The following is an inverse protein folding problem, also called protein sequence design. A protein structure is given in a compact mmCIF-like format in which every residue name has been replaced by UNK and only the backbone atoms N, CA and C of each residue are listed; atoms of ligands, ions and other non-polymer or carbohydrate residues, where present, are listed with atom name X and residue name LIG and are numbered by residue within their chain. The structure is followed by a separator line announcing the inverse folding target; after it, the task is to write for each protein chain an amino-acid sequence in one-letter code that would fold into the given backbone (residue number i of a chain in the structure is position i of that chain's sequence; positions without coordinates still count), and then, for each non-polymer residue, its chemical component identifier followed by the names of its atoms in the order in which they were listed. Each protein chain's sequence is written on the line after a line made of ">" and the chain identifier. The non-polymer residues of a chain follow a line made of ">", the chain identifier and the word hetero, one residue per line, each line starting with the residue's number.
data_IF_854506505693
#
_entry.id   IF_854506505693
#
_cell.length_a   1.000
_cell.length_b   1.000
_cell.length_c   1.000
_cell.angle_alpha   90.00
_cell.angle_beta   90.00
_cell.angle_gamma   90.00
#
_symmetry.space_group_name_H-M   'P 1'
#
loop_
_entity.id
_entity.type
_entity.pdbx_description
1 polymer ?
#
# COMPACT_ATOMS: atom_id res chain seq x y z
N UNK A 1 20.86 10.76 -6.75
CA UNK A 1 21.72 9.72 -5.85
C UNK A 1 20.97 8.35 -6.01
N UNK A 2 19.50 8.25 -5.64
CA UNK A 2 18.29 7.26 -5.17
C UNK A 2 17.98 6.52 -6.43
N UNK A 3 18.17 6.98 -7.84
CA UNK A 3 17.80 6.86 -8.89
C UNK A 3 18.35 5.79 -9.06
N UNK A 4 19.16 4.73 -8.77
CA UNK A 4 19.58 3.53 -8.46
C UNK A 4 19.18 2.24 -8.22
N UNK A 5 18.17 2.33 -6.82
CA UNK A 5 17.44 1.75 -6.28
C UNK A 5 16.26 0.86 -7.19
N UNK A 6 16.54 -0.16 -7.13
CA UNK A 6 15.58 -1.08 -8.33
C UNK A 6 14.63 -1.43 -8.07
N UNK A 7 14.16 -0.85 -6.94
CA UNK A 7 12.92 -1.23 -6.30
C UNK A 7 12.04 0.37 -5.53
N UNK A 8 11.19 0.75 -6.43
CA UNK A 8 10.52 1.80 -6.11
C UNK A 8 9.69 1.61 -4.90
N UNK A 9 9.70 1.05 -4.12
CA UNK A 9 9.23 0.74 -2.72
C UNK A 9 10.48 0.90 -1.41
N UNK A 10 11.74 0.38 -2.07
CA UNK A 10 12.75 0.57 -1.08
C UNK A 10 13.68 1.80 -1.44
N UNK A 11 13.18 2.80 -2.32
CA UNK A 11 13.64 4.02 -2.78
C UNK A 11 12.81 4.70 -1.91
N UNK A 12 11.42 4.45 -1.71
CA UNK A 12 10.46 5.46 -0.88
C UNK A 12 10.55 5.18 0.79
N UNK A 13 10.95 3.82 0.92
CA UNK A 13 11.49 3.77 2.40
C UNK A 13 12.23 4.44 2.70
N UNK A 14 13.82 4.41 2.06
CA UNK A 14 14.76 5.24 2.46
C UNK A 14 14.70 6.54 2.76
N UNK A 15 13.90 7.04 1.48
CA UNK A 15 13.95 9.00 1.31
C UNK A 15 12.93 9.01 2.97
N UNK A 16 11.74 8.14 3.06
CA UNK A 16 11.38 8.34 4.44
C UNK A 16 12.32 8.22 5.73
N UNK A 17 13.12 7.19 6.04
CA UNK A 17 14.11 7.53 6.49
C UNK A 17 15.30 8.59 6.51
N UNK A 18 15.48 9.45 5.49
CA UNK A 18 16.43 10.22 5.41
C UNK A 18 15.81 11.65 6.44
N UNK A 19 14.37 11.78 5.80
CA UNK A 19 13.63 13.09 5.73
C UNK A 19 12.90 12.71 7.09
N UNK A 20 12.70 11.46 7.73
CA UNK A 20 11.69 12.01 8.94
C UNK A 20 12.60 10.82 10.36
N UNK A 21 14.18 10.94 9.83
CA UNK A 21 14.67 9.96 10.96
C UNK A 21 15.64 10.89 12.05
N UNK A 22 15.60 11.83 12.03
CA UNK A 22 15.76 12.95 12.80
C UNK A 22 14.64 13.68 13.61
N UNK A 23 13.46 13.72 13.05
CA UNK A 23 12.68 14.43 13.47
C UNK A 23 11.57 13.35 14.39
N UNK A 24 11.19 13.94 15.59
CA UNK A 24 10.27 13.76 16.56
C UNK A 24 9.04 13.34 16.12
N UNK A 25 8.29 12.05 16.35
CA UNK A 25 7.32 11.23 15.45
C UNK A 25 6.47 12.07 15.56
N UNK A 26 5.62 12.85 16.34
CA UNK A 26 4.72 13.99 15.60
C UNK A 26 5.07 15.51 14.75
N UNK A 27 6.13 14.98 14.25
CA UNK A 27 6.88 16.33 13.19
C UNK A 27 7.13 15.69 12.03
N UNK A 28 6.94 13.98 12.08
CA UNK A 28 7.23 13.43 10.71
C UNK A 28 6.02 13.60 9.64
N UNK A 29 6.46 13.83 8.51
CA UNK A 29 5.36 14.33 7.65
C UNK A 29 5.42 13.22 5.83
N UNK A 30 4.26 12.50 5.90
CA UNK A 30 4.67 10.99 5.26
C UNK A 30 3.91 11.85 3.87
N UNK A 31 4.46 10.97 2.67
CA UNK A 31 3.52 11.29 1.45
C UNK A 31 2.24 10.48 0.85
N UNK A 32 1.81 10.57 0.12
CA UNK A 32 0.84 9.62 0.06
C UNK A 32 0.71 7.88 -0.05
N UNK A 33 2.19 7.72 -1.11
CA UNK A 33 3.24 6.80 -1.88
C UNK A 33 3.69 6.43 -0.62
N UNK A 34 3.90 6.33 0.58
CA UNK A 34 4.98 6.27 1.72
C UNK A 34 3.42 5.59 2.57
N UNK A 35 2.66 6.04 2.69
CA UNK A 35 1.36 5.58 3.64
C UNK A 35 0.93 4.65 2.68
N UNK A 36 0.76 4.63 1.33
CA UNK A 36 0.00 3.48 0.98
C UNK A 36 1.39 1.92 1.13
N UNK A 37 2.31 2.18 1.11
CA UNK A 37 3.53 1.39 1.15
C UNK A 37 3.80 1.18 2.72
N UNK A 38 3.22 1.14 3.20
CA UNK A 38 3.42 1.23 5.35
C UNK A 38 1.60 0.62 5.27
N UNK A 39 1.01 0.73 4.31
CA UNK A 39 -0.38 0.39 4.48
C UNK A 39 -0.25 -1.30 4.27
N UNK A 40 0.47 -1.51 2.78
CA UNK A 40 0.59 -2.80 2.42
C UNK A 40 1.67 -3.92 3.33
N UNK A 41 2.65 -3.26 3.58
CA UNK A 41 3.32 -3.91 4.66
C UNK A 41 2.43 -4.17 5.91
N UNK A 42 1.44 -3.17 6.79
CA UNK A 42 0.70 -3.77 8.08
C UNK A 42 -0.20 -4.83 7.52
N UNK A 43 -0.79 -4.50 6.68
CA UNK A 43 -2.01 -5.81 5.75
C UNK A 43 -1.52 -7.07 5.58
N UNK A 44 -0.15 -6.91 4.86
CA UNK A 44 0.67 -8.36 5.36
C UNK A 44 0.67 -8.77 6.43
N UNK A 45 1.41 -8.06 7.84
CA UNK A 45 1.66 -9.12 9.03
C UNK A 45 1.83 -7.09 9.97
N UNK A 46 0.80 -7.38 10.41
CA UNK A 46 0.90 -6.52 11.47
C UNK A 46 2.03 -6.56 12.99
N UNK A 47 2.23 -7.95 13.37
CA UNK A 47 3.42 -8.07 13.96
C UNK A 47 4.55 -7.66 13.46
N UNK A 48 4.91 -7.91 12.15
CA UNK A 48 6.14 -7.39 11.55
C UNK A 48 6.16 -6.51 10.99
N UNK A 49 4.88 -5.95 10.63
CA UNK A 49 4.94 -3.90 10.96
C UNK A 49 5.87 -3.80 12.31
N UNK A 50 4.90 -4.24 13.02
CA UNK A 50 4.93 -3.58 14.88
C UNK A 50 6.87 -3.72 15.40
N UNK A 51 7.22 -5.02 14.70
CA UNK A 51 8.73 -5.12 15.55
C UNK A 51 9.71 -4.28 14.00
N UNK A 52 9.43 -3.74 12.87
CA UNK A 52 10.08 -3.02 11.96
C UNK A 52 10.15 -1.77 12.47
N UNK A 53 8.60 -0.90 13.30
CA UNK A 53 8.65 0.16 13.59
C UNK A 53 9.47 0.57 14.82
N UNK A 54 10.03 -0.76 15.27
CA UNK A 54 10.96 -0.61 16.79
C UNK A 54 12.43 0.41 15.94
N UNK A 55 13.23 -0.38 14.69
CA UNK A 55 14.36 0.57 14.45
C UNK A 55 13.74 1.04 13.42
N UNK A 56 13.11 1.30 12.20
CA UNK A 56 12.39 1.78 11.03
C UNK A 56 11.32 2.78 11.40
N UNK A 57 11.94 4.39 11.13
CA UNK A 57 10.61 5.02 10.65
C UNK A 57 9.35 4.83 9.90
N UNK A 58 8.91 4.50 10.66
CA UNK A 58 7.59 4.05 10.04
C UNK A 58 6.32 5.08 10.44
N UNK A 59 5.05 5.18 9.82
CA UNK A 59 3.68 5.40 10.02
C UNK A 59 3.32 4.90 11.39
N UNK A 60 2.55 5.27 12.09
CA UNK A 60 1.62 4.98 13.13
C UNK A 60 0.29 4.27 12.45
N UNK A 61 0.24 3.26 13.33
CA UNK A 61 -1.10 2.03 13.34
C UNK A 61 -2.29 2.82 13.02
N UNK A 62 -2.49 4.15 13.60
CA UNK A 62 -3.58 4.93 13.55
C UNK A 62 -3.31 6.17 12.35
N UNK A 63 -2.11 6.35 11.84
CA UNK A 63 -2.39 6.88 10.33
C UNK A 63 -2.23 5.70 9.45
N UNK A 64 -2.00 4.46 9.29
CA UNK A 64 -2.72 3.21 8.46
C UNK A 64 -4.08 2.82 8.38
N UNK A 65 -4.87 3.02 9.85
CA UNK A 65 -6.04 2.79 9.62
C UNK A 65 -6.67 3.83 9.17
N UNK A 66 -6.28 4.99 9.45
CA UNK A 66 -7.10 6.30 8.25
C UNK A 66 -6.91 6.67 7.18
N UNK A 67 -5.76 5.74 6.72
CA UNK A 67 -5.65 5.71 5.01
C UNK A 67 -6.93 4.89 4.63
N UNK A 68 -6.83 4.12 5.62
CA UNK A 68 -7.56 2.37 4.95
C UNK A 68 -9.54 2.74 5.29
N UNK A 69 -9.99 3.98 6.32
CA UNK A 69 -10.88 4.17 6.34
C UNK A 69 -11.86 5.40 5.70
N UNK A 70 -10.49 5.81 4.47
CA UNK A 70 -11.11 6.83 3.78
C UNK A 70 -11.68 6.32 2.31
N UNK A 71 -11.17 5.02 2.39
CA UNK A 71 -12.06 3.64 1.33
C UNK A 71 -12.90 3.41 1.85
N UNK A 72 -14.62 3.98 1.25
CA UNK A 72 -15.80 3.30 1.62
C UNK A 72 -16.20 2.13 1.01
N UNK A 73 -16.65 1.16 2.01
CA UNK A 73 -16.95 -0.30 1.41
C UNK A 73 -18.37 -0.23 1.89
N UNK A 74 -19.38 0.20 0.87
CA UNK A 74 -20.34 0.41 0.99
C UNK A 74 -21.33 -1.27 0.99
N UNK A 75 -22.55 -2.16 1.06
CA UNK A 75 -22.79 -3.08 0.68
C UNK A 75 -22.85 -2.92 -0.37
N UNK A 76 -22.98 -4.53 -1.30
CA UNK A 76 -23.38 -4.74 -2.48
C UNK A 76 -21.91 -4.93 -3.08
N UNK A 77 -22.19 -4.39 -4.41
CA UNK A 77 -20.68 -4.88 -5.75
C UNK A 77 -20.26 -3.51 -5.69
N UNK A 78 -18.64 -3.25 -5.21
CA UNK A 78 -18.09 -2.30 -5.37
C UNK A 78 -17.46 -1.82 -6.59
N UNK A 79 -17.93 -1.04 -7.41
CA UNK A 79 -17.73 -0.91 -8.79
C UNK A 79 -16.64 -0.58 -8.96
N UNK A 80 -15.40 0.68 -7.72
CA UNK A 80 -14.09 0.54 -8.16
C UNK A 80 -13.21 -0.63 -8.24
N UNK A 81 -13.64 -1.82 -7.63
CA UNK A 81 -12.54 -2.74 -7.48
C UNK A 81 -13.03 -3.56 -8.87
N UNK A 82 -13.78 -3.11 -10.07
CA UNK A 82 -14.03 -3.86 -10.87
C UNK A 82 -13.33 -2.94 -11.93
N UNK A 83 -13.52 -2.00 -11.73
CA UNK A 83 -12.79 -0.70 -12.85
C UNK A 83 -11.47 -0.94 -12.63
N UNK A 84 -10.48 -1.08 -11.16
CA UNK A 84 -9.51 -1.10 -11.44
C UNK A 84 -8.94 -2.26 -11.72
N UNK A 85 -9.64 -4.01 -11.62
CA UNK A 85 -9.52 -4.89 -12.17
C UNK A 85 -9.39 -5.18 -13.69
N UNK A 86 -10.11 -4.56 -14.30
CA UNK A 86 -10.10 -4.17 -15.69
C UNK A 86 -9.38 -3.78 -15.83
N UNK A 87 -8.71 -2.47 -15.26
CA UNK A 87 -7.12 -1.77 -16.05
C UNK A 87 -6.35 -2.68 -15.77
N UNK A 88 -5.92 -3.28 -14.41
CA UNK A 88 -4.87 -4.06 -14.33
C UNK A 88 -4.87 -5.21 -15.17
N UNK A 89 -5.96 -5.58 -15.98
CA UNK A 89 -5.94 -6.61 -16.60
C UNK A 89 -5.62 -6.09 -18.33
N UNK A 90 -6.19 -5.04 -18.86
CA UNK A 90 -5.61 -4.78 -19.91
C UNK A 90 -4.34 -4.23 -19.95
N UNK A 91 -3.54 -3.96 -18.85
CA UNK A 91 -2.80 -3.82 -18.91
C UNK A 91 -1.01 -5.11 -19.06
N UNK A 92 -1.77 -6.38 -18.81
CA UNK A 92 -1.43 -7.58 -18.47
C UNK A 92 -1.37 -8.45 -19.40
N UNK A 93 -2.45 -8.38 -20.15
CA UNK A 93 -3.44 -9.05 -21.69
C UNK A 93 -3.02 -8.79 -22.99
N UNK A 94 -2.32 -9.83 -23.49
CA UNK A 94 -2.19 -10.17 -24.86
C UNK A 94 -4.11 -9.94 -24.96
N UNK A 95 -4.20 -8.92 -25.90
CA UNK A 95 -5.54 -8.74 -26.47
C UNK A 95 -6.41 -9.77 -26.96
N UNK A 96 -5.86 -10.88 -27.32
CA UNK A 96 -6.41 -12.13 -27.93
C UNK A 96 -6.98 -13.25 -26.92
N UNK A 97 -6.18 -12.67 -25.56
CA UNK A 97 -6.40 -13.69 -24.72
C UNK A 97 -7.76 -13.53 -23.78
N UNK A 98 -8.54 -14.36 -24.16
CA UNK A 98 -9.61 -14.73 -23.01
C UNK A 98 -9.33 -14.71 -21.72
N UNK A 99 -9.56 -14.50 -20.18
CA UNK A 99 -9.64 -14.95 -19.03
C UNK A 99 -10.73 -15.44 -18.55
N UNK A 100 -10.72 -16.66 -18.59
CA UNK A 100 -11.40 -17.46 -17.91
C UNK A 100 -11.69 -17.30 -16.31
N UNK A 101 -12.30 -16.80 -15.21
CA UNK A 101 -12.89 -17.02 -13.82
C UNK A 101 -13.69 -17.94 -13.36
N UNK A 102 -13.59 -18.39 -12.28
CA UNK A 102 -14.96 -18.97 -11.51
C UNK A 102 -15.51 -17.98 -10.40
N UNK A 103 -16.84 -17.65 -9.97
CA UNK A 103 -17.10 -17.27 -9.20
C UNK A 103 -17.30 -18.05 -8.14
N UNK A 104 -16.88 -18.05 -6.70
CA UNK A 104 -17.16 -19.04 -5.63
C UNK A 104 -17.54 -18.14 -4.57
N UNK A 105 -18.57 -18.18 -3.65
CA UNK A 105 -19.26 -18.00 -2.49
C UNK A 105 -19.43 -18.67 -1.96
N UNK A 106 -19.04 -18.15 -0.07
CA UNK A 106 -18.85 -18.76 0.59
C UNK A 106 -19.89 -18.11 2.32
N UNK A 107 -20.31 -18.62 3.24
CA UNK A 107 -20.73 -17.80 4.28
C UNK A 107 -20.27 -17.31 4.92
#
# INVERSE_FOLDING_TARGET
>A
RLSRLRSVPAALLLNAQVRCGKRLPRGRRWTQEEKLLGTALYKRSPKSYSFLRTFLVLPSVRTLTRVINKVPFPPGINPHIFQNLRQSLQSKTNPSMTVYCSKMFDE
#
